data_IF_995843533491
#
_entry.id   IF_995843533491
#
_cell.length_a   1.000
_cell.length_b   1.000
_cell.length_c   1.000
_cell.angle_alpha   90.00
_cell.angle_beta   90.00
_cell.angle_gamma   90.00
#
_symmetry.space_group_name_H-M   'P 1'
#
loop_
_entity.id
_entity.type
_entity.pdbx_description
1 polymer ?
#
# COMPACT_ATOMS: atom_id res chain seq x y z
N UNK A 1 2.44 -4.04 18.71
CA UNK A 1 2.30 -3.04 18.12
C UNK A 1 3.41 -2.41 17.25
N UNK A 2 3.94 -1.86 18.34
CA UNK A 2 5.30 -0.66 18.26
C UNK A 2 6.13 -1.37 16.62
N UNK A 3 6.68 -2.65 17.60
CA UNK A 3 7.37 -3.12 16.42
C UNK A 3 7.53 -3.11 14.89
N UNK A 4 5.85 -3.45 14.78
CA UNK A 4 5.64 -3.28 13.13
C UNK A 4 5.71 -1.90 12.44
N UNK A 5 5.07 -1.17 13.63
CA UNK A 5 5.61 0.45 12.54
C UNK A 5 6.45 0.90 12.80
N UNK A 6 7.69 0.45 13.65
CA UNK A 6 9.04 0.97 13.25
C UNK A 6 9.69 0.15 11.53
N UNK A 7 9.04 -1.77 11.78
CA UNK A 7 9.50 -2.00 10.73
C UNK A 7 8.82 -1.50 9.22
N UNK A 8 8.09 -1.09 9.06
CA UNK A 8 7.35 -1.05 7.90
C UNK A 8 7.84 0.83 7.66
N UNK A 9 7.74 1.61 9.08
CA UNK A 9 8.35 3.40 8.86
C UNK A 9 9.92 2.96 8.13
N UNK A 10 10.84 1.97 8.74
CA UNK A 10 12.05 1.73 8.08
C UNK A 10 12.09 1.41 6.37
N UNK A 11 10.98 0.59 6.19
CA UNK A 11 11.45 -0.03 4.97
C UNK A 11 10.95 1.29 4.26
N UNK A 12 9.72 1.79 4.22
CA UNK A 12 9.11 2.77 3.99
C UNK A 12 10.34 4.13 3.29
N UNK A 13 10.77 4.70 4.30
CA UNK A 13 12.32 5.54 4.60
C UNK A 13 13.14 4.93 3.39
N UNK A 14 13.80 3.87 3.67
CA UNK A 14 14.63 3.05 2.91
C UNK A 14 13.97 3.24 1.63
N UNK A 15 13.31 3.02 0.93
CA UNK A 15 12.87 2.88 -0.04
C UNK A 15 12.37 3.77 -1.00
N UNK A 16 11.91 5.23 -0.57
CA UNK A 16 11.78 6.31 -0.67
C UNK A 16 13.12 7.44 -1.07
N UNK A 17 14.22 7.03 -0.10
CA UNK A 17 15.63 7.53 -0.10
C UNK A 17 16.12 6.78 -1.51
N UNK A 18 15.87 5.74 -1.72
CA UNK A 18 16.41 4.69 -2.59
C UNK A 18 15.92 5.36 -4.17
N UNK A 19 14.47 5.53 -4.35
CA UNK A 19 13.49 6.63 -4.88
C UNK A 19 14.08 7.67 -5.33
N UNK A 20 14.40 8.69 -4.66
CA UNK A 20 14.76 9.82 -4.37
C UNK A 20 16.35 9.83 -5.57
N UNK A 21 16.81 8.90 -5.47
CA UNK A 21 17.83 9.24 -6.57
C UNK A 21 17.59 9.18 -7.89
N UNK A 22 16.52 8.51 -8.41
CA UNK A 22 15.64 9.03 -9.63
C UNK A 22 14.99 10.07 -9.73
N UNK A 23 14.90 10.89 -8.62
CA UNK A 23 14.12 12.40 -9.33
C UNK A 23 14.92 13.43 -9.93
N UNK A 24 14.44 13.62 -11.37
CA UNK A 24 15.16 14.47 -12.13
C UNK A 24 14.97 16.09 -11.89
N UNK A 25 13.39 16.25 -12.06
CA UNK A 25 12.58 17.40 -11.65
C UNK A 25 12.45 17.50 -10.40
N UNK A 26 12.28 18.93 -9.64
CA UNK A 26 11.99 19.07 -8.82
C UNK A 26 12.62 18.61 -7.20
N UNK A 27 13.64 18.40 -7.23
CA UNK A 27 14.71 17.92 -6.31
C UNK A 27 14.98 18.41 -4.82
N UNK A 28 14.23 19.91 -4.80
CA UNK A 28 14.00 20.49 -3.51
C UNK A 28 12.84 20.49 -3.21
N UNK A 29 11.92 20.47 -3.85
CA UNK A 29 10.42 19.80 -3.44
C UNK A 29 9.93 18.36 -2.56
N UNK A 30 10.95 17.07 -3.71
CA UNK A 30 11.38 16.07 -3.26
C UNK A 30 12.06 15.53 -1.83
N UNK A 31 13.23 16.37 -1.63
CA UNK A 31 13.58 16.51 -0.28
C UNK A 31 12.91 16.86 0.80
N UNK A 32 12.11 17.95 0.76
CA UNK A 32 11.46 18.62 1.58
C UNK A 32 10.24 17.73 1.75
N UNK A 33 9.63 17.34 0.89
CA UNK A 33 8.49 16.07 1.09
C UNK A 33 9.53 14.77 2.04
N UNK A 34 10.25 14.96 1.48
CA UNK A 34 11.05 13.39 2.58
C UNK A 34 11.40 13.58 3.56
N UNK A 35 11.66 14.84 4.39
CA UNK A 35 12.18 15.42 5.03
C UNK A 35 10.50 15.48 6.14
N UNK A 36 9.89 15.93 5.36
CA UNK A 36 8.70 15.96 6.31
C UNK A 36 7.75 14.57 6.46
N UNK A 37 7.98 13.93 5.29
CA UNK A 37 7.42 12.21 5.68
C UNK A 37 8.20 11.47 6.93
N UNK A 38 9.94 12.03 6.58
CA UNK A 38 10.66 11.17 8.44
C UNK A 38 10.15 11.69 9.12
N UNK A 39 10.24 13.31 9.79
CA UNK A 39 9.54 14.02 10.54
C UNK A 39 7.96 13.42 11.08
N UNK A 40 7.63 13.09 10.11
CA UNK A 40 5.65 12.77 10.54
C UNK A 40 6.01 11.52 11.22
N UNK A 41 6.68 10.53 10.49
CA UNK A 41 6.73 9.07 11.17
C UNK A 41 7.34 9.09 12.06
N UNK A 42 8.41 9.93 12.40
CA UNK A 42 8.90 10.08 14.10
C UNK A 42 8.00 10.42 15.05
N UNK A 43 7.10 11.06 14.78
CA UNK A 43 5.53 11.67 15.90
C UNK A 43 4.90 10.43 15.75
N UNK A 44 4.58 9.62 14.75
CA UNK A 44 3.72 8.57 14.81
C UNK A 44 4.54 7.82 15.85
N UNK A 45 6.03 7.09 15.39
CA UNK A 45 6.93 5.93 15.95
C UNK A 45 6.39 6.63 17.72
N UNK A 46 6.89 7.57 18.29
CA UNK A 46 7.27 8.57 19.43
C UNK A 46 5.42 8.48 20.05
N UNK A 47 4.18 8.64 19.71
CA UNK A 47 3.14 8.49 20.21
C UNK A 47 2.37 7.42 20.56
N UNK A 48 3.01 6.20 19.51
CA UNK A 48 2.82 4.48 19.29
C UNK A 48 3.49 3.94 20.10
N UNK A 49 4.83 4.41 20.60
CA UNK A 49 5.75 3.83 22.00
C UNK A 49 5.13 4.58 22.95
N UNK A 50 4.95 5.78 23.25
CA UNK A 50 4.48 6.49 24.63
C UNK A 50 3.33 5.91 24.93
N UNK A 51 2.63 5.77 23.94
CA UNK A 51 0.98 5.22 24.49
C UNK A 51 1.15 3.80 25.05
N UNK A 52 1.87 3.12 23.98
CA UNK A 52 1.89 1.55 24.79
C UNK A 52 2.50 1.69 26.09
N UNK A 53 3.59 2.27 25.97
CA UNK A 53 4.48 2.09 27.47
C UNK A 53 3.03 2.27 28.72
N UNK A 54 2.53 3.15 28.35
CA UNK A 54 1.36 2.98 29.65
C UNK A 54 0.43 2.26 29.28
N UNK A 55 0.21 1.00 28.55
CA UNK A 55 -0.66 0.26 28.35
C UNK A 55 -1.93 0.71 27.42
N UNK A 56 -1.82 2.07 27.03
CA UNK A 56 -3.03 2.62 26.52
C UNK A 56 -2.71 2.53 24.61
N UNK A 57 -4.16 2.77 24.01
CA UNK A 57 -4.20 2.48 22.87
C UNK A 57 -4.02 4.13 22.27
N UNK A 58 -3.11 4.45 21.04
CA UNK A 58 -2.80 5.62 20.08
C UNK A 58 -4.15 5.57 19.41
N UNK A 59 -4.69 5.01 18.36
CA UNK A 59 -5.46 4.58 17.40
C UNK A 59 -6.87 4.49 18.23
N UNK A 60 -7.69 5.05 17.15
CA UNK A 60 -9.07 5.38 17.60
C UNK A 60 -9.69 5.87 18.77
N UNK A 61 -8.51 5.73 19.92
CA UNK A 61 -9.42 6.40 21.03
C UNK A 61 -9.38 7.70 21.51
N UNK A 62 -10.83 7.98 21.75
CA UNK A 62 -11.55 8.96 21.95
C UNK A 62 -12.28 8.70 23.39
N UNK A 63 -11.40 8.17 24.20
CA UNK A 63 -12.26 8.20 25.54
C UNK A 63 -11.84 9.06 26.54
N UNK A 64 -11.09 10.62 26.24
CA UNK A 64 -10.49 11.31 27.19
C UNK A 64 -10.55 12.63 25.93
N UNK A 65 -10.24 13.80 26.54
CA UNK A 65 -9.79 15.08 25.86
C UNK A 65 -8.63 14.58 25.33
N UNK A 66 -7.45 13.90 26.18
CA UNK A 66 -6.03 13.78 25.80
C UNK A 66 -5.84 12.87 24.75
N UNK A 67 -7.00 11.56 24.99
CA UNK A 67 -7.04 10.57 23.89
C UNK A 67 -7.35 11.03 22.35
N UNK A 68 -8.15 12.13 22.48
CA UNK A 68 -8.99 12.83 21.28
C UNK A 68 -7.50 13.25 20.85
N UNK A 69 -6.73 14.67 21.91
CA UNK A 69 -5.46 14.90 21.23
C UNK A 69 -4.50 14.33 20.62
N UNK A 70 -4.08 13.41 20.97
CA UNK A 70 -3.20 12.14 20.53
C UNK A 70 -3.62 11.89 19.76
N UNK A 71 -5.05 11.28 19.41
CA UNK A 71 -5.57 10.29 17.91
C UNK A 71 -5.49 11.74 16.96
N UNK A 72 -6.11 12.47 17.22
CA UNK A 72 -5.99 13.63 16.50
C UNK A 72 -4.51 14.01 15.81
N UNK A 73 -3.56 14.02 16.29
CA UNK A 73 -1.72 14.22 16.39
C UNK A 73 -2.11 13.11 14.93
N UNK A 74 -1.67 12.03 15.49
CA UNK A 74 -1.88 11.08 14.92
C UNK A 74 -2.58 11.53 13.21
N UNK A 75 -3.56 11.00 13.17
CA UNK A 75 -4.45 11.30 12.38
C UNK A 75 -4.25 12.55 11.36
N UNK A 76 -3.86 13.66 11.56
CA UNK A 76 -3.06 14.84 11.16
C UNK A 76 -1.74 14.75 10.34
N UNK A 77 -0.83 13.90 11.48
CA UNK A 77 0.64 13.52 11.03
C UNK A 77 0.98 12.43 9.61
N UNK A 78 0.21 11.09 10.06
CA UNK A 78 -0.54 10.13 8.56
C UNK A 78 -0.94 11.26 7.19
N UNK A 79 -1.94 12.12 7.42
CA UNK A 79 -2.20 12.45 6.38
C UNK A 79 -1.28 13.62 5.72
N UNK A 80 -0.55 14.22 6.48
CA UNK A 80 0.68 15.26 6.01
C UNK A 80 1.44 14.17 5.64
N UNK A 81 1.75 12.92 6.10
CA UNK A 81 2.49 11.91 5.11
C UNK A 81 2.12 11.68 3.94
N UNK A 82 0.78 11.21 3.89
CA UNK A 82 0.19 10.78 2.36
C UNK A 82 0.12 11.91 1.57
N UNK A 83 -0.58 13.23 1.86
CA UNK A 83 0.05 14.59 0.92
C UNK A 83 1.61 15.03 0.24
N UNK A 84 2.29 14.64 1.20
CA UNK A 84 4.11 14.54 1.18
C UNK A 84 3.92 13.45 -0.05
N UNK A 85 3.98 12.28 0.16
CA UNK A 85 4.16 11.12 -0.60
C UNK A 85 3.38 11.64 -2.01
N UNK A 86 2.34 11.99 -2.14
CA UNK A 86 2.10 12.09 -3.24
C UNK A 86 2.82 13.12 -3.77
N UNK A 87 3.22 14.52 -3.76
CA UNK A 87 4.12 15.62 -3.86
C UNK A 87 5.20 14.88 -4.57
N UNK A 88 6.15 14.01 -3.23
CA UNK A 88 7.32 13.65 -3.61
C UNK A 88 6.77 12.67 -5.35
N UNK A 89 6.04 11.92 -5.21
CA UNK A 89 5.68 11.42 -6.43
C UNK A 89 5.51 11.85 -7.54
N UNK A 90 5.01 12.81 -8.11
CA UNK A 90 5.33 13.30 -9.20
C UNK A 90 6.66 13.48 -9.74
N UNK A 91 7.64 13.94 -8.78
CA UNK A 91 8.95 13.86 -9.34
C UNK A 91 9.86 12.58 -9.92
N UNK A 92 9.01 11.83 -9.71
CA UNK A 92 8.82 10.15 -10.45
C UNK A 92 8.65 9.63 -11.03
N UNK A 93 7.36 10.05 -11.74
CA UNK A 93 6.22 9.86 -12.45
C UNK A 93 6.84 9.64 -13.89
N UNK A 94 7.60 10.50 -14.13
CA UNK A 94 8.07 11.00 -15.62
C UNK A 94 9.65 10.62 -15.25
N UNK A 95 10.76 10.30 -14.47
CA UNK A 95 11.94 10.59 -14.40
C UNK A 95 12.27 9.94 -15.42
N UNK A 96 13.20 10.22 -16.17
CA UNK A 96 14.42 9.87 -17.52
C UNK A 96 15.52 9.28 -17.09
N UNK A 97 15.71 9.37 -15.82
CA UNK A 97 16.99 8.52 -14.85
C UNK A 97 16.34 7.25 -15.03
N UNK A 98 14.86 6.90 -14.80
CA UNK A 98 14.86 5.36 -14.38
C UNK A 98 14.87 4.44 -15.83
N UNK A 99 15.44 3.56 -15.82
CA UNK A 99 15.20 2.43 -17.18
C UNK A 99 13.27 2.46 -17.34
N UNK A 100 13.15 2.56 -18.60
CA UNK A 100 11.50 1.97 -18.55
C UNK A 100 10.90 1.15 -18.15
N UNK A 101 11.68 0.04 -17.35
CA UNK A 101 11.33 -1.26 -16.94
C UNK A 101 10.56 -0.75 -15.32
N UNK A 102 11.51 0.00 -14.89
CA UNK A 102 11.82 0.52 -13.26
C UNK A 102 10.40 1.68 -13.31
N UNK A 103 10.45 2.56 -14.28
CA UNK A 103 9.62 3.47 -14.65
C UNK A 103 7.84 2.82 -14.48
N UNK A 104 7.81 2.21 -15.52
CA UNK A 104 6.78 1.50 -15.24
C UNK A 104 6.00 0.84 -14.03
N UNK A 105 6.83 -0.10 -13.12
CA UNK A 105 6.51 -0.57 -11.94
C UNK A 105 6.51 0.45 -10.58
N UNK A 106 7.17 1.67 -10.59
CA UNK A 106 7.04 2.68 -9.65
C UNK A 106 5.69 3.30 -10.26
N UNK A 107 5.17 3.35 -11.31
CA UNK A 107 3.88 4.11 -11.28
C UNK A 107 2.84 3.56 -10.82
N UNK A 108 2.67 2.24 -11.28
CA UNK A 108 1.98 1.15 -10.51
C UNK A 108 2.09 1.16 -9.02
N UNK A 109 3.45 1.38 -8.47
CA UNK A 109 3.88 0.90 -7.18
C UNK A 109 3.16 2.41 -6.61
N UNK A 110 3.14 3.99 -7.06
CA UNK A 110 2.84 4.95 -6.50
C UNK A 110 0.84 5.19 -6.25
N UNK A 111 0.73 4.52 -7.54
CA UNK A 111 -0.96 4.46 -7.86
C UNK A 111 -1.39 3.58 -6.42
N UNK A 112 -0.85 2.40 -6.44
CA UNK A 112 -1.60 1.09 -5.28
C UNK A 112 -0.81 1.60 -4.17
N UNK A 113 0.07 2.29 -4.13
CA UNK A 113 0.64 2.60 -2.78
C UNK A 113 -0.12 3.82 -2.25
N UNK A 114 -0.54 4.46 -3.32
CA UNK A 114 -1.72 6.20 -2.69
C UNK A 114 -2.90 5.13 -2.27
N UNK A 115 -3.51 4.73 -2.93
CA UNK A 115 -4.55 3.90 -2.87
C UNK A 115 -4.43 2.95 -1.87
N UNK A 116 -3.47 2.72 -1.45
CA UNK A 116 -3.60 1.68 -0.07
C UNK A 116 -3.15 2.41 1.27
N UNK A 117 -2.72 3.80 1.30
CA UNK A 117 -2.23 4.79 2.38
C UNK A 117 -4.21 5.07 2.35
N UNK A 118 -4.48 5.40 1.24
CA UNK A 118 -5.92 5.86 1.26
C UNK A 118 -6.83 4.84 2.17
N UNK A 119 -7.19 3.63 2.10
CA UNK A 119 -7.45 2.77 2.44
C UNK A 119 -7.64 2.88 4.38
N UNK A 120 -6.44 3.26 4.67
CA UNK A 120 -6.44 3.68 6.19
C UNK A 120 -7.68 4.48 6.56
N UNK A 121 -7.72 5.55 5.97
CA UNK A 121 -8.85 6.95 6.27
C UNK A 121 -10.10 5.99 6.33
N UNK A 122 -10.56 5.14 5.40
CA UNK A 122 -11.94 4.13 5.74
C UNK A 122 -11.78 3.21 7.49
N UNK A 123 -10.71 3.21 7.71
CA UNK A 123 -10.66 2.75 9.19
C UNK A 123 -11.47 3.79 10.64
N UNK A 124 -11.38 4.76 10.33
CA UNK A 124 -11.42 5.55 10.88
C UNK A 124 -12.69 6.04 11.68
N UNK A 125 -13.85 6.27 10.56
CA UNK A 125 -15.45 6.42 10.86
C UNK A 125 -16.05 4.85 12.25
N UNK A 126 -16.44 5.07 13.00
CA UNK A 126 -16.73 4.44 13.82
C UNK A 126 -17.76 3.00 13.03
N UNK A 127 -18.06 1.61 13.09
CA UNK A 127 -18.69 1.27 12.82
C UNK A 127 -20.20 1.34 13.51
N UNK A 128 -21.27 0.95 13.00
CA UNK A 128 -22.78 1.50 14.01
C UNK A 128 -22.92 0.52 15.13
N UNK A 129 -22.09 -0.68 15.65
CA UNK A 129 -21.92 -1.54 16.58
C UNK A 129 -21.30 -0.35 17.93
N UNK A 130 -20.21 -0.03 17.25
CA UNK A 130 -19.17 1.11 18.36
C UNK A 130 -19.99 1.93 18.88
N UNK A 131 -21.53 2.70 18.23
CA UNK A 131 -21.96 3.71 18.86
C UNK A 131 -23.22 3.32 19.44
N UNK A 132 -23.19 2.31 20.00
CA UNK A 132 -24.58 1.92 20.78
C UNK A 132 -23.96 2.19 21.97
N UNK A 133 -24.89 2.55 22.95
CA UNK A 133 -24.66 3.26 24.49
C UNK A 133 -23.99 1.91 25.21
N UNK A 134 -24.34 0.59 24.65
CA UNK A 134 -23.87 -0.33 25.80
C UNK A 134 -22.11 -1.43 25.51
N UNK A 135 -22.24 -0.53 24.18
CA UNK A 135 -20.99 -1.01 23.34
C UNK A 135 -19.64 0.11 23.57
N UNK A 136 -20.24 1.39 23.71
CA UNK A 136 -19.10 2.25 23.78
C UNK A 136 -18.30 2.47 24.74
N UNK A 137 -16.74 2.10 24.33
CA UNK A 137 -15.58 1.78 24.89
C UNK A 137 -14.90 2.87 24.87
N UNK A 138 -14.90 3.96 24.17
CA UNK A 138 -14.04 5.57 23.97
C UNK A 138 -13.67 5.06 22.37
N UNK A 139 -14.01 4.08 21.79
CA UNK A 139 -13.27 3.79 20.65
C UNK A 139 -14.31 4.01 19.41
N UNK A 140 -13.55 4.65 18.38
CA UNK A 140 -14.53 5.25 17.17
C UNK A 140 -13.07 4.78 16.02
N UNK A 141 -13.74 4.11 15.84
CA UNK A 141 -12.78 3.68 14.34
C UNK A 141 -12.84 1.70 14.59
N UNK A 142 -12.10 1.01 13.92
CA UNK A 142 -11.65 -0.23 13.65
C UNK A 142 -10.96 -0.62 12.61
N UNK A 143 -10.40 -1.36 12.76
CA UNK A 143 -9.49 -2.34 11.40
C UNK A 143 -10.29 -3.73 11.17
N UNK A 144 -11.27 -4.16 12.24
CA UNK A 144 -11.95 -5.55 11.95
C UNK A 144 -13.46 -5.19 11.59
N UNK A 145 -13.79 -5.74 10.39
CA UNK A 145 -15.33 -5.32 10.13
C UNK A 145 -16.12 -6.79 10.50
N UNK A 146 -17.24 -6.85 10.77
CA UNK A 146 -17.84 -7.81 10.71
C UNK A 146 -18.00 -8.05 12.19
N UNK A 147 -16.58 -7.94 12.73
CA UNK A 147 -16.48 -8.39 14.71
C UNK A 147 -15.77 -6.86 15.24
N UNK A 148 -15.87 -7.23 17.01
CA UNK A 148 -14.67 -6.63 17.86
C UNK A 148 -13.40 -6.22 17.46
N UNK A 149 -12.65 -5.29 17.13
CA UNK A 149 -11.39 -5.24 16.88
C UNK A 149 -10.50 -5.49 18.05
N UNK A 150 -9.39 -6.40 17.65
CA UNK A 150 -8.71 -7.04 18.52
C UNK A 150 -8.87 -8.37 18.98
N UNK A 151 -10.06 -9.08 18.26
CA UNK A 151 -9.90 -10.25 18.42
C UNK A 151 -8.79 -11.40 18.24
N UNK A 152 -9.36 -12.71 17.93
CA UNK A 152 -8.20 -13.43 17.44
C UNK A 152 -7.70 -13.50 16.00
N UNK A 153 -6.64 -13.48 15.82
CA UNK A 153 -5.48 -13.31 14.53
C UNK A 153 -4.52 -13.92 14.54
N UNK A 154 -4.05 -13.75 13.05
CA UNK A 154 -2.93 -14.62 12.57
C UNK A 154 -1.38 -14.30 13.30
N UNK A 155 -0.78 -15.12 13.84
CA UNK A 155 0.38 -14.67 14.40
C UNK A 155 1.19 -13.78 14.12
N UNK A 156 1.85 -13.05 14.74
CA UNK A 156 2.71 -11.84 14.51
C UNK A 156 2.09 -10.73 13.64
N UNK A 157 1.02 -10.84 12.79
CA UNK A 157 0.43 -9.97 11.58
C UNK A 157 -0.71 -9.28 12.64
N UNK A 158 -1.70 -10.29 13.10
CA UNK A 158 -2.96 -10.38 14.04
C UNK A 158 -3.97 -9.85 12.82
N UNK A 159 -4.17 -9.99 11.63
CA UNK A 159 -5.24 -10.14 10.95
C UNK A 159 -6.25 -10.89 11.47
N UNK A 160 -7.25 -10.85 11.49
CA UNK A 160 -8.39 -11.21 11.73
C UNK A 160 -8.71 -12.44 11.40
N UNK A 161 -8.70 -13.55 11.94
CA UNK A 161 -9.23 -14.82 11.39
C UNK A 161 -10.67 -15.37 11.40
N UNK A 162 -11.65 -14.05 12.09
CA UNK A 162 -12.66 -14.79 12.22
C UNK A 162 -13.93 -13.87 11.23
N UNK A 163 -13.49 -12.83 11.12
CA UNK A 163 -13.89 -11.49 10.89
C UNK A 163 -13.42 -11.06 9.34
N UNK A 164 -14.06 -9.87 8.32
CA UNK A 164 -12.92 -8.61 7.27
C UNK A 164 -11.86 -8.18 8.31
N UNK A 165 -10.95 -7.54 7.70
CA UNK A 165 -9.43 -7.08 8.00
C UNK A 165 -9.20 -6.24 6.96
N UNK A 166 -9.57 -4.82 7.41
CA UNK A 166 -8.52 -3.75 6.21
C UNK A 166 -7.63 -3.47 6.17
N UNK A 167 -6.62 -4.06 7.56
CA UNK A 167 -5.35 -4.15 7.49
C UNK A 167 -4.72 -4.77 6.49
N UNK A 168 -5.06 -6.05 5.73
CA UNK A 168 -4.78 -6.49 5.46
C UNK A 168 -4.31 -5.73 3.66
N UNK A 169 -5.43 -5.10 2.63
CA UNK A 169 -5.64 -4.05 1.92
C UNK A 169 -4.75 -3.25 2.02
N UNK A 170 -4.67 -2.51 3.24
CA UNK A 170 -4.06 -1.12 3.38
C UNK A 170 -2.38 -1.89 3.84
N UNK A 171 -1.99 -2.91 3.69
CA UNK A 171 -0.54 -2.95 4.15
C UNK A 171 -0.12 -3.33 2.83
N UNK A 172 -0.95 -4.21 2.00
CA UNK A 172 -0.44 -4.84 0.38
C UNK A 172 -0.26 -3.56 -0.24
N UNK A 173 -0.97 -2.60 -0.06
CA UNK A 173 -0.94 -1.50 -1.00
C UNK A 173 0.25 -0.40 -0.21
N UNK A 174 0.21 -0.30 0.72
CA UNK A 174 1.75 0.53 1.30
C UNK A 174 2.71 -0.50 0.50
N UNK A 175 2.99 -1.57 0.79
CA UNK A 175 3.96 -2.65 -0.27
C UNK A 175 4.04 -2.98 -1.59
N UNK A 176 3.70 -2.54 -2.07
CA UNK A 176 3.60 -1.91 -3.69
C UNK A 176 4.84 -1.10 -3.94
N UNK A 177 5.03 0.02 -3.56
CA UNK A 177 6.40 0.65 -3.49
C UNK A 177 7.92 -0.44 -3.29
N UNK A 178 7.70 -1.35 -2.39
CA UNK A 178 8.97 -2.46 -2.53
C UNK A 178 8.86 -3.74 -3.88
N UNK A 179 7.63 -4.07 -3.66
CA UNK A 179 7.73 -5.05 -4.30
C UNK A 179 8.05 -5.04 -6.16
N UNK A 180 6.74 -4.30 -6.42
CA UNK A 180 6.81 -3.96 -7.91
C UNK A 180 8.14 -3.71 -8.59
N UNK A 181 8.74 -2.84 -7.92
CA UNK A 181 9.82 -2.20 -7.97
C UNK A 181 11.32 -3.15 -8.14
N UNK A 182 10.99 -4.16 -7.29
CA UNK A 182 11.84 -5.14 -7.11
C UNK A 182 11.53 -6.29 -8.33
N UNK A 183 10.04 -6.47 -8.74
CA UNK A 183 10.06 -7.48 -9.93
C UNK A 183 10.25 -7.36 -11.04
N UNK A 184 10.68 -5.58 -11.40
CA UNK A 184 11.53 -5.03 -12.25
C UNK A 184 12.82 -5.07 -12.30
N UNK A 185 13.27 -4.98 -11.21
CA UNK A 185 14.56 -5.40 -10.68
C UNK A 185 15.26 -6.92 -10.84
N UNK A 186 14.56 -7.93 -10.64
CA UNK A 186 14.73 -9.08 -11.37
C UNK A 186 14.18 -9.47 -12.10
N UNK A 187 13.36 -8.93 -12.85
CA UNK A 187 12.92 -9.33 -14.07
C UNK A 187 14.38 -8.44 -15.32
N UNK A 188 15.34 -7.56 -15.36
CA UNK A 188 15.99 -6.81 -15.70
C UNK A 188 16.98 -8.38 -15.64
N UNK A 189 17.18 -8.62 -14.90
CA UNK A 189 18.18 -9.84 -14.58
C UNK A 189 18.28 -11.20 -15.04
N UNK A 190 16.95 -11.57 -15.36
CA UNK A 190 16.77 -12.69 -15.44
C UNK A 190 16.49 -12.83 -16.67
N UNK A 191 15.56 -11.43 -17.38
CA UNK A 191 15.34 -11.67 -19.05
C UNK A 191 15.99 -10.55 -19.58
N UNK A 192 16.15 -10.89 -21.04
CA UNK A 192 16.81 -10.19 -22.14
C UNK A 192 15.76 -9.45 -22.49
N UNK A 193 14.80 -9.69 -22.83
CA UNK A 193 13.37 -9.49 -23.96
C UNK A 193 12.92 -8.36 -23.34
N UNK A 194 12.85 -7.17 -23.49
CA UNK A 194 12.36 -5.91 -23.55
C UNK A 194 10.65 -6.26 -23.06
N UNK A 195 10.09 -6.86 -24.43
CA UNK A 195 8.82 -6.69 -24.59
C UNK A 195 8.15 -7.64 -23.14
N UNK A 196 9.05 -8.96 -23.01
CA UNK A 196 8.60 -10.05 -22.23
C UNK A 196 8.73 -8.97 -20.70
N UNK A 197 9.92 -8.32 -20.29
CA UNK A 197 10.08 -7.62 -19.32
C UNK A 197 8.87 -6.92 -19.07
N UNK A 198 8.63 -5.93 -19.87
CA UNK A 198 6.71 -4.77 -19.99
C UNK A 198 5.82 -5.97 -19.68
N UNK A 199 6.17 -6.76 -20.25
CA UNK A 199 4.51 -7.50 -19.64
C UNK A 199 4.45 -8.78 -19.00
N UNK A 200 5.76 -8.90 -18.04
CA UNK A 200 5.53 -9.48 -16.71
C UNK A 200 5.14 -8.30 -15.42
N UNK A 201 5.87 -7.40 -15.81
CA UNK A 201 5.99 -5.87 -14.77
C UNK A 201 3.90 -5.61 -15.16
N UNK A 202 3.98 -5.23 -16.48
CA UNK A 202 2.02 -5.14 -16.31
C UNK A 202 1.03 -6.10 -15.81
N UNK A 203 1.49 -7.24 -16.06
CA UNK A 203 0.83 -8.39 -15.23
C UNK A 203 0.91 -8.32 -13.81
N UNK A 204 2.36 -8.00 -13.31
CA UNK A 204 2.45 -8.14 -11.85
C UNK A 204 1.43 -6.87 -11.30
N UNK A 205 1.67 -6.02 -12.15
CA UNK A 205 0.75 -4.10 -11.55
C UNK A 205 -1.08 -4.92 -11.16
N UNK A 206 -1.42 -5.19 -12.66
CA UNK A 206 -2.49 -5.52 -12.48
C UNK A 206 -2.92 -7.02 -11.04
N UNK A 207 -1.81 -8.10 -11.54
CA UNK A 207 -2.40 -8.44 -10.37
C UNK A 207 -2.25 -8.31 -8.95
N UNK A 208 -1.09 -7.21 -8.67
CA UNK A 208 -1.09 -6.83 -7.23
C UNK A 208 -2.52 -5.70 -7.17
N UNK A 209 -3.01 -4.82 -8.12
CA UNK A 209 -4.17 -4.04 -8.05
C UNK A 209 -5.40 -4.73 -7.69
N UNK A 210 -5.36 -6.32 -8.57
CA UNK A 210 -6.76 -7.00 -8.15
C UNK A 210 -6.37 -7.61 -6.66
N UNK A 211 -5.45 -7.83 -6.25
CA UNK A 211 -5.01 -8.44 -4.91
C UNK A 211 -5.60 -7.60 -3.59
N UNK A 212 -5.15 -6.02 -4.47
CA UNK A 212 -5.59 -4.96 -2.89
C UNK A 212 -7.33 -4.95 -2.94
N UNK A 213 -7.70 -5.00 -4.36
CA UNK A 213 -8.94 -5.07 -4.39
C UNK A 213 -9.69 -5.62 -3.69
N UNK A 214 -9.58 -6.77 -4.73
CA UNK A 214 -10.08 -8.08 -3.49
C UNK A 214 -10.15 -8.06 -1.95
N UNK A 215 -8.95 -7.83 -1.38
CA UNK A 215 -8.72 -7.80 -0.45
C UNK A 215 -9.62 -6.75 0.94
N UNK A 216 -9.78 -5.58 -0.03
CA UNK A 216 -10.20 -4.34 0.81
C UNK A 216 -11.80 -4.85 0.64
N UNK A 217 -12.64 -5.44 -0.73
CA UNK A 217 -13.69 -5.80 -0.51
C UNK A 217 -13.75 -6.91 0.22
N UNK A 218 -13.22 -8.11 0.39
CA UNK A 218 -13.36 -9.17 1.41
C UNK A 218 -13.85 -8.37 2.45
N UNK A 219 -12.75 -7.73 3.20
CA UNK A 219 -13.05 -7.09 4.45
C UNK A 219 -13.61 -6.64 5.09
N UNK A 220 -14.71 -5.78 3.87
CA UNK A 220 -15.84 -4.67 3.72
C UNK A 220 -17.05 -5.88 4.05
N UNK A 221 -17.14 -6.72 3.27
CA UNK A 221 -18.08 -8.29 3.42
C UNK A 221 -17.90 -8.44 4.76
N UNK A 222 -17.16 -8.39 6.09
CA UNK A 222 -16.69 -9.17 7.28
C UNK A 222 -16.41 -10.50 6.70
N UNK A 223 -15.45 -10.72 5.36
CA UNK A 223 -15.00 -12.00 5.30
C UNK A 223 -13.26 -12.23 5.83
N UNK A 224 -13.28 -12.98 6.88
CA UNK A 224 -11.80 -13.48 7.10
C UNK A 224 -11.30 -13.80 5.84
N UNK A 225 -9.95 -13.93 6.20
CA UNK A 225 -8.68 -14.26 5.17
C UNK A 225 -8.45 -15.47 4.79
N UNK A 226 -8.69 -16.43 6.12
CA UNK A 226 -8.76 -17.95 6.09
C UNK A 226 -9.96 -18.87 5.41
N UNK A 227 -10.91 -18.28 5.31
CA UNK A 227 -11.58 -18.95 4.32
C UNK A 227 -11.00 -19.91 3.08
N UNK A 228 -11.93 -20.61 2.68
CA UNK A 228 -11.51 -21.61 1.49
C UNK A 228 -11.79 -20.95 0.15
N UNK A 229 -12.70 -20.17 -0.12
CA UNK A 229 -13.05 -18.73 -1.07
C UNK A 229 -11.99 -17.90 -1.21
N UNK A 230 -11.11 -17.39 -0.36
CA UNK A 230 -9.78 -16.90 -0.46
C UNK A 230 -8.61 -17.27 -1.42
N UNK A 231 -8.28 -18.78 -1.31
CA UNK A 231 -7.94 -19.55 -2.04
C UNK A 231 -8.12 -19.51 -3.93
N UNK A 232 -9.38 -19.47 -3.91
CA UNK A 232 -10.18 -19.38 -5.21
C UNK A 232 -9.65 -18.17 -6.22
N UNK A 233 -10.10 -17.26 -5.33
CA UNK A 233 -10.31 -15.63 -6.05
C UNK A 233 -8.58 -15.41 -5.69
N UNK A 234 -7.54 -15.85 -5.16
CA UNK A 234 -6.22 -16.04 -5.21
C UNK A 234 -5.21 -16.05 -6.76
N UNK A 235 -6.07 -17.16 -6.89
CA UNK A 235 -5.96 -18.40 -8.06
C UNK A 235 -6.56 -17.84 -9.37
N UNK A 236 -7.53 -17.05 -9.08
CA UNK A 236 -8.40 -16.32 -10.13
C UNK A 236 -7.25 -15.02 -10.55
N UNK A 237 -6.74 -14.34 -9.64
CA UNK A 237 -5.93 -13.30 -9.69
C UNK A 237 -4.66 -13.61 -10.41
N UNK A 238 -4.25 -14.24 -10.17
CA UNK A 238 -3.43 -15.34 -10.64
C UNK A 238 -3.35 -15.42 -12.12
N UNK A 239 -3.93 -16.32 -12.85
CA UNK A 239 -4.87 -16.94 -13.77
C UNK A 239 -5.11 -15.44 -14.92
N UNK A 240 -5.20 -14.02 -13.80
CA UNK A 240 -5.63 -12.49 -14.78
C UNK A 240 -4.41 -11.90 -14.60
N UNK A 241 -3.02 -11.97 -14.03
CA UNK A 241 -2.13 -11.57 -14.24
C UNK A 241 -1.61 -12.15 -15.25
N UNK A 242 -1.16 -13.41 -15.43
CA UNK A 242 -1.10 -14.36 -16.48
C UNK A 242 -1.44 -13.95 -17.84
N UNK A 243 -2.50 -14.28 -17.74
CA UNK A 243 -3.51 -13.96 -19.44
C UNK A 243 -2.93 -12.06 -19.46
N UNK A 244 -2.75 -11.06 -18.44
CA UNK A 244 -2.50 -10.16 -18.58
C UNK A 244 -1.03 -9.58 -19.52
N UNK A 245 -0.22 -10.77 -18.85
CA UNK A 245 0.93 -10.50 -19.04
C UNK A 245 1.22 -11.22 -20.72
N UNK A 246 0.42 -12.39 -20.84
CA UNK A 246 0.53 -12.71 -22.35
C UNK A 246 -0.33 -11.63 -23.18
N UNK A 247 -0.99 -11.17 -22.98
CA UNK A 247 -1.79 -10.15 -24.21
C UNK A 247 -0.86 -8.68 -23.97
N UNK A 248 -0.36 -8.49 -22.75
CA UNK A 248 1.12 -7.18 -23.30
C UNK A 248 1.72 -7.51 -23.80
N UNK A 249 2.34 -9.12 -23.93
CA UNK A 249 3.62 -9.53 -25.22
C UNK A 249 3.14 -9.29 -26.33
N UNK A 250 1.92 -9.96 -26.92
CA UNK A 250 0.94 -10.42 -27.89
C UNK A 250 1.07 -8.66 -28.76
N UNK A 251 0.22 -8.00 -27.72
CA UNK A 251 0.33 -6.89 -28.18
C UNK A 251 1.56 -6.11 -28.72
N UNK A 252 2.71 -5.59 -27.54
CA UNK A 252 3.95 -5.37 -28.37
C UNK A 252 4.55 -6.25 -29.40
N UNK A 253 4.79 -7.07 -29.57
CA UNK A 253 5.13 -7.81 -31.04
C UNK A 253 4.22 -6.96 -32.11
N UNK A 254 2.84 -6.93 -32.32
CA UNK A 254 1.66 -6.72 -33.15
C UNK A 254 2.41 -4.81 -33.77
N UNK A 255 2.57 -4.29 -32.44
CA UNK A 255 2.95 -3.02 -32.77
C UNK A 255 4.45 -2.83 -33.54
N UNK A 256 5.40 -3.79 -32.90
CA UNK A 256 6.71 -3.75 -33.74
C UNK A 256 6.72 -4.07 -35.03
N UNK A 257 5.63 -5.29 -35.39
CA UNK A 257 5.85 -5.42 -36.84
C UNK A 257 5.10 -4.59 -37.78
N UNK A 258 4.10 -3.88 -37.24
CA UNK A 258 3.45 -3.13 -38.08
C UNK A 258 4.43 -1.64 -37.93
N UNK A 259 5.23 -1.20 -37.19
CA UNK A 259 6.45 -0.54 -37.45
C UNK A 259 7.44 -0.52 -38.33
N UNK A 260 7.90 -1.94 -38.44
CA UNK A 260 8.94 -2.17 -39.35
C UNK A 260 8.30 -2.15 -40.81
N UNK A 261 6.85 -3.00 -41.13
CA UNK A 261 6.08 -2.95 -42.33
C UNK A 261 6.06 -1.17 -42.97
N UNK A 262 5.95 -0.61 -41.95
CA UNK A 262 5.92 1.14 -42.58
C UNK A 262 6.99 1.79 -42.88
N UNK A 263 7.83 1.21 -42.66
CA UNK A 263 9.77 1.80 -42.89
C UNK A 263 9.93 1.32 -43.82
N UNK A 264 9.61 0.09 -44.46
CA UNK A 264 10.01 -0.46 -45.54
C UNK A 264 9.53 0.31 -46.92
N UNK A 265 7.78 0.45 -46.58
CA UNK A 265 7.35 0.69 -47.84
C UNK A 265 7.73 2.49 -47.45
#
# INVERSE_FOLDING_TARGET
KPLKFLISATFYATTFSWLYTFVEKGKGLASKMGNVIALMLIVELVVIVGMASVGSTSHFNVSTPFNIAIWSLMATAISIVWLATFSLSTGLWNSQIMSADLRLAVRWSIGLGLAGMGIAFTMTPPQPQQVLPENWAGIAGAHTVGAADGGPGLPFLGWSTQAGDLRISHFLGLHALQVLPLIAVVSSILVTNYFVRRAIIMGAGVAYALLIAFTYVQALLGETIVQPSTLIFLGIILIVGMLSTGFSLFRSRKDETLKTRARVS
#
